data_IF_247528998857
#
_entry.id   IF_247528998857
#
_cell.length_a   1.000
_cell.length_b   1.000
_cell.length_c   1.000
_cell.angle_alpha   90.00
_cell.angle_beta   90.00
_cell.angle_gamma   90.00
#
_symmetry.space_group_name_H-M   'P 1'
#
loop_
_entity.id
_entity.type
_entity.pdbx_description
1 polymer ?
#
# COMPACT_ATOMS: atom_id res chain seq x y z
N UNK A 1 -11.74 -2.62 -4.73
CA UNK A 1 -12.31 -3.04 -6.14
C UNK A 1 -12.01 -4.44 -6.95
N UNK A 2 -11.22 -4.84 -7.25
CA UNK A 2 -10.75 -6.19 -7.88
C UNK A 2 -11.66 -7.28 -7.24
N UNK A 3 -11.84 -7.12 -5.88
CA UNK A 3 -12.57 -8.53 -5.38
C UNK A 3 -13.88 -7.99 -5.34
N UNK A 4 -14.50 -7.07 -4.98
CA UNK A 4 -16.16 -7.08 -5.08
C UNK A 4 -16.15 -7.07 -6.80
N UNK A 5 -15.66 -6.68 -7.70
CA UNK A 5 -15.91 -7.71 -9.28
C UNK A 5 -15.86 -8.65 -9.72
N UNK A 6 -14.93 -9.30 -8.60
CA UNK A 6 -14.74 -10.86 -8.54
C UNK A 6 -15.75 -11.36 -8.12
N UNK A 7 -16.37 -11.56 -7.22
CA UNK A 7 -17.24 -11.37 -6.34
C UNK A 7 -18.47 -11.49 -7.04
N UNK A 8 -19.08 -10.39 -7.37
CA UNK A 8 -20.27 -9.96 -8.48
C UNK A 8 -20.44 -10.45 -9.92
N UNK A 9 -19.17 -10.73 -10.37
CA UNK A 9 -18.95 -11.82 -11.60
C UNK A 9 -19.18 -13.28 -11.50
N UNK A 10 -19.01 -13.88 -9.60
CA UNK A 10 -19.45 -14.83 -9.81
C UNK A 10 -20.67 -15.50 -9.65
N UNK A 11 -21.40 -14.22 -8.99
CA UNK A 11 -22.95 -13.72 -8.23
C UNK A 11 -23.80 -14.56 -9.79
N UNK A 12 -23.25 -13.49 -11.00
CA UNK A 12 -24.25 -13.34 -11.80
C UNK A 12 -23.84 -14.27 -12.55
N UNK A 13 -22.87 -15.25 -12.82
CA UNK A 13 -22.59 -16.53 -13.53
C UNK A 13 -23.63 -17.56 -12.70
N UNK A 14 -23.10 -17.68 -11.46
CA UNK A 14 -24.23 -18.77 -10.60
C UNK A 14 -25.64 -18.63 -10.50
N UNK A 15 -25.88 -17.38 -10.61
CA UNK A 15 -27.58 -16.90 -10.60
C UNK A 15 -27.87 -17.82 -12.22
N UNK A 16 -26.94 -17.81 -12.99
CA UNK A 16 -27.24 -18.13 -14.69
C UNK A 16 -27.46 -19.96 -14.87
N UNK A 17 -26.11 -20.64 -13.97
CA UNK A 17 -25.65 -21.68 -14.40
C UNK A 17 -26.40 -23.08 -12.99
N UNK A 18 -27.09 -22.03 -12.12
CA UNK A 18 -27.31 -22.75 -10.81
C UNK A 18 -26.23 -23.48 -10.58
N UNK A 19 -25.23 -23.07 -10.11
CA UNK A 19 -23.62 -23.38 -9.15
C UNK A 19 -24.03 -22.94 -7.97
N UNK A 20 -23.78 -23.13 -7.09
CA UNK A 20 -23.48 -23.10 -5.37
C UNK A 20 -22.82 -21.91 -5.50
N UNK A 21 -23.11 -20.86 -5.21
CA UNK A 21 -21.67 -19.89 -4.75
C UNK A 21 -20.74 -20.04 -3.88
N UNK A 22 -20.82 -21.20 -2.43
CA UNK A 22 -20.16 -21.23 -2.20
C UNK A 22 -19.10 -21.95 -2.30
N UNK A 23 -19.17 -22.40 -3.58
CA UNK A 23 -18.64 -24.16 -3.73
C UNK A 23 -17.95 -23.22 -5.05
N UNK A 24 -18.56 -22.28 -5.72
CA UNK A 24 -17.51 -21.31 -6.69
C UNK A 24 -17.05 -19.76 -6.64
N UNK A 25 -17.07 -19.25 -5.44
CA UNK A 25 -16.36 -18.94 -5.16
C UNK A 25 -14.54 -19.51 -4.85
N UNK A 26 -13.41 -18.31 -4.72
CA UNK A 26 -12.23 -19.13 -4.42
C UNK A 26 -12.16 -17.93 -3.10
N UNK A 27 -11.95 -19.65 -2.02
CA UNK A 27 -11.38 -18.56 -0.56
C UNK A 27 -10.05 -17.42 -0.57
N UNK A 28 -10.44 -16.73 0.28
CA UNK A 28 -9.40 -15.98 0.60
C UNK A 28 -8.31 -16.24 0.61
N UNK A 29 -7.57 -17.14 1.46
CA UNK A 29 -6.60 -18.40 1.64
C UNK A 29 -5.98 -18.67 0.78
N UNK A 30 -7.07 -19.33 -0.73
CA UNK A 30 -6.39 -19.63 -1.87
C UNK A 30 -6.01 -18.67 -2.90
N UNK A 31 -6.96 -17.47 -2.53
CA UNK A 31 -6.10 -16.41 -3.21
C UNK A 31 -5.07 -15.51 -2.83
N UNK A 32 -4.58 -15.80 -1.89
CA UNK A 32 -3.14 -15.25 -1.07
C UNK A 32 -1.69 -15.62 -2.02
N UNK A 33 -1.32 -14.90 -2.22
CA UNK A 33 0.54 -15.42 -2.64
C UNK A 33 0.49 -16.14 -1.54
N UNK A 34 1.18 -17.23 -2.08
CA UNK A 34 1.44 -18.32 -1.36
C UNK A 34 2.71 -18.09 0.06
N UNK A 35 4.03 -17.31 -0.91
CA UNK A 35 5.38 -16.95 0.34
C UNK A 35 4.58 -15.95 0.80
N UNK A 36 3.52 -14.54 0.60
CA UNK A 36 3.42 -13.69 1.70
C UNK A 36 2.62 -14.53 2.89
N UNK A 37 1.58 -15.41 2.60
CA UNK A 37 0.84 -16.22 3.53
C UNK A 37 1.89 -17.23 4.51
N UNK A 38 2.89 -17.99 4.21
CA UNK A 38 3.61 -18.26 4.67
C UNK A 38 4.44 -17.12 5.60
N UNK A 39 5.07 -16.21 5.22
CA UNK A 39 5.46 -15.01 5.79
C UNK A 39 4.38 -14.87 7.19
N UNK A 40 3.67 -14.65 7.00
CA UNK A 40 2.25 -14.32 7.96
C UNK A 40 2.13 -15.01 8.80
N UNK A 41 1.97 -16.60 8.73
CA UNK A 41 2.12 -17.57 9.71
C UNK A 41 2.89 -17.85 10.29
N UNK A 42 4.50 -17.20 9.63
CA UNK A 42 5.49 -17.05 11.00
C UNK A 42 5.96 -15.87 11.55
N UNK A 43 5.06 -14.70 10.86
CA UNK A 43 5.46 -13.67 12.49
C UNK A 43 4.07 -14.10 13.44
N UNK A 44 2.82 -14.49 12.81
CA UNK A 44 1.39 -15.24 13.98
C UNK A 44 2.10 -16.05 14.84
N UNK A 45 3.17 -16.17 15.69
CA UNK A 45 3.69 -17.05 16.58
C UNK A 45 3.74 -18.61 16.15
N UNK A 46 4.10 -19.02 14.88
CA UNK A 46 4.07 -20.26 14.75
C UNK A 46 2.63 -21.28 14.30
N UNK A 47 1.68 -20.88 13.35
CA UNK A 47 0.69 -21.14 12.64
C UNK A 47 1.30 -21.84 11.20
N UNK A 48 0.29 -22.81 11.05
CA UNK A 48 0.77 -23.01 9.21
C UNK A 48 0.08 -22.77 8.34
N UNK A 49 0.31 -22.79 7.35
CA UNK A 49 -1.06 -22.35 5.70
C UNK A 49 -1.79 -23.19 5.94
N UNK A 50 -2.17 -24.18 6.70
CA UNK A 50 -3.49 -25.17 6.31
C UNK A 50 -3.86 -24.75 7.80
N UNK A 51 -3.33 -23.91 9.12
CA UNK A 51 -4.25 -23.95 10.40
C UNK A 51 -4.45 -22.51 10.21
N UNK A 52 -4.21 -21.32 9.20
CA UNK A 52 -4.95 -20.19 9.42
C UNK A 52 -6.12 -20.50 8.85
N UNK A 53 -6.68 -19.13 9.87
CA UNK A 53 -8.80 -19.26 9.03
C UNK A 53 -8.27 -17.85 8.48
N UNK A 54 -10.00 -17.81 7.31
CA UNK A 54 -9.57 -16.46 6.57
C UNK A 54 -10.20 -15.24 7.59
N UNK A 55 -10.75 -15.72 8.64
CA UNK A 55 -10.98 -14.50 9.52
C UNK A 55 -9.65 -14.09 10.12
N UNK A 56 -8.71 -14.63 10.22
CA UNK A 56 -7.39 -14.41 10.89
C UNK A 56 -6.64 -13.41 9.95
N UNK A 57 -6.67 -14.08 8.45
CA UNK A 57 -5.73 -13.42 7.13
C UNK A 57 -6.17 -12.18 7.36
N UNK A 58 -7.40 -12.04 7.14
CA UNK A 58 -8.51 -10.50 7.28
C UNK A 58 -8.33 -9.59 8.38
N UNK A 59 -8.13 -10.49 9.78
CA UNK A 59 -7.96 -9.42 10.73
C UNK A 59 -6.35 -8.86 10.91
N UNK A 60 -6.00 -9.48 10.41
CA UNK A 60 -3.94 -9.69 10.25
C UNK A 60 -4.18 -8.12 9.40
N UNK A 61 -4.80 -8.56 8.02
CA UNK A 61 -4.45 -7.38 7.07
C UNK A 61 -5.00 -6.07 7.46
N UNK A 62 -5.87 -5.94 8.08
CA UNK A 62 -6.53 -4.80 8.78
C UNK A 62 -6.03 -4.19 9.87
N UNK A 63 -5.29 -4.95 10.69
CA UNK A 63 -3.81 -4.54 11.45
C UNK A 63 -2.88 -3.86 10.68
N UNK A 64 -2.24 -4.79 9.99
CA UNK A 64 -1.27 -3.76 9.13
C UNK A 64 -1.79 -2.74 8.37
N UNK A 65 -3.04 -2.73 7.47
CA UNK A 65 -3.59 -1.45 7.13
C UNK A 65 -3.55 -0.30 8.20
N UNK A 66 -4.17 -0.60 9.50
CA UNK A 66 -4.61 -0.29 10.72
C UNK A 66 -3.00 0.19 11.31
N UNK A 67 -2.08 0.39 11.18
CA UNK A 67 -0.66 0.26 11.65
C UNK A 67 -0.41 1.35 10.99
N UNK A 68 -0.37 0.56 9.21
CA UNK A 68 0.47 1.33 8.33
C UNK A 68 -0.37 2.85 7.52
N UNK A 69 -2.00 3.19 7.85
CA UNK A 69 -2.69 3.87 7.81
C UNK A 69 -3.68 5.03 7.96
N UNK A 70 -3.34 4.88 9.72
CA UNK A 70 -4.02 6.32 10.47
C UNK A 70 -3.03 7.21 10.52
N UNK A 71 -1.31 6.64 10.74
CA UNK A 71 -0.63 7.87 10.60
C UNK A 71 0.64 8.23 10.08
N UNK A 72 0.52 7.27 9.00
CA UNK A 72 1.81 6.68 8.05
C UNK A 72 2.07 7.43 6.61
N UNK A 73 0.78 8.31 6.77
CA UNK A 73 0.86 9.27 5.37
C UNK A 73 0.91 10.72 6.23
N UNK A 74 2.07 11.49 6.50
CA UNK A 74 2.41 12.51 7.00
C UNK A 74 2.17 13.68 5.68
N UNK A 75 1.80 14.97 6.12
CA UNK A 75 1.54 15.84 5.44
C UNK A 75 2.57 16.06 4.77
N UNK A 76 2.38 16.03 3.60
CA UNK A 76 3.36 16.43 1.89
C UNK A 76 3.93 17.59 2.33
N UNK A 77 3.33 18.71 2.83
CA UNK A 77 3.95 19.92 3.28
C UNK A 77 5.26 19.76 4.37
N UNK A 78 4.61 19.14 5.54
CA UNK A 78 5.50 18.82 6.66
C UNK A 78 6.79 17.91 6.23
N UNK A 79 6.59 17.02 5.45
CA UNK A 79 7.96 15.69 4.44
C UNK A 79 8.53 16.96 3.82
N UNK A 80 8.22 17.86 3.16
CA UNK A 80 9.24 18.35 1.88
C UNK A 80 9.62 19.36 3.16
N UNK A 81 9.37 20.06 3.83
CA UNK A 81 10.02 21.30 4.67
C UNK A 81 10.93 20.47 5.71
N UNK A 82 10.55 19.01 5.96
CA UNK A 82 11.87 18.44 6.61
C UNK A 82 13.09 17.96 5.93
N UNK A 83 12.55 17.39 4.97
CA UNK A 83 13.31 16.58 4.02
C UNK A 83 13.89 17.20 3.01
N UNK A 84 13.30 17.98 2.01
CA UNK A 84 13.70 18.86 1.08
C UNK A 84 13.65 20.21 1.25
N UNK A 85 14.79 20.51 1.67
CA UNK A 85 15.15 21.98 2.07
C UNK A 85 16.82 22.21 1.81
N UNK A 86 17.19 23.19 1.07
CA UNK A 86 18.18 23.67 0.63
C UNK A 86 19.10 24.18 1.44
N UNK A 87 20.89 23.44 1.56
CA UNK A 87 21.62 24.29 2.47
C UNK A 87 22.04 25.65 1.73
N UNK A 88 22.02 26.46 2.61
CA UNK A 88 21.60 27.74 2.39
C UNK A 88 23.23 28.42 2.95
N UNK A 89 23.86 27.35 4.11
CA UNK A 89 25.31 27.15 4.51
C UNK A 89 26.45 26.93 3.31
N UNK A 90 26.24 26.59 2.16
CA UNK A 90 26.53 26.49 0.70
C UNK A 90 26.93 27.70 0.09
N UNK A 91 28.14 28.02 0.60
CA UNK A 91 29.13 29.08 -0.25
C UNK A 91 28.74 29.18 -1.97
N UNK A 92 28.55 28.17 -2.43
CA UNK A 92 28.78 27.95 -3.98
C UNK A 92 27.56 27.44 -4.17
N UNK A 93 26.82 28.66 -4.88
CA UNK A 93 25.24 28.91 -5.19
C UNK A 93 24.78 28.02 -6.26
N UNK A 94 25.79 27.64 -7.27
CA UNK A 94 25.86 26.19 -8.31
C UNK A 94 25.81 25.23 -7.60
N UNK A 95 26.72 24.95 -6.68
CA UNK A 95 26.95 23.44 -6.08
C UNK A 95 25.67 23.17 -4.66
N UNK A 96 25.25 24.48 -4.67
CA UNK A 96 23.54 24.44 -3.69
C UNK A 96 22.50 24.14 -4.18
N UNK A 97 22.22 24.70 -5.67
CA UNK A 97 21.30 24.35 -6.54
C UNK A 97 21.78 23.11 -6.92
N UNK A 98 22.51 22.48 -7.11
CA UNK A 98 22.63 21.16 -7.91
C UNK A 98 23.05 20.38 -6.61
N UNK A 99 23.03 20.35 -5.25
CA UNK A 99 23.23 19.43 -4.17
C UNK A 99 21.16 19.46 -3.91
N UNK A 100 20.58 20.36 -4.09
CA UNK A 100 18.88 20.12 -3.80
C UNK A 100 18.44 19.31 -4.73
N UNK A 101 18.68 19.56 -5.96
CA UNK A 101 17.94 18.75 -6.75
C UNK A 101 18.10 17.57 -6.99
N UNK A 102 19.92 17.04 -6.71
CA UNK A 102 20.17 15.95 -6.57
C UNK A 102 19.39 15.17 -5.04
N UNK A 103 19.08 15.93 -3.94
CA UNK A 103 18.58 15.29 -2.83
C UNK A 103 17.03 15.42 -2.77
N UNK A 104 16.48 16.34 -3.97
CA UNK A 104 15.41 15.89 -4.46
C UNK A 104 15.01 14.81 -5.29
N UNK A 105 15.95 14.30 -6.43
CA UNK A 105 15.59 13.15 -7.21
C UNK A 105 16.10 11.90 -6.04
N UNK A 106 17.13 11.87 -5.25
CA UNK A 106 17.17 11.10 -4.36
C UNK A 106 15.46 10.49 -3.41
N UNK A 107 15.37 11.91 -2.77
CA UNK A 107 14.07 11.29 -2.11
C UNK A 107 13.01 10.90 -2.77
N UNK A 108 13.03 10.64 -4.37
CA UNK A 108 11.59 10.42 -4.74
C UNK A 108 12.34 8.78 -5.58
N UNK A 109 13.22 8.65 -5.38
CA UNK A 109 13.39 7.46 -5.19
C UNK A 109 13.50 6.36 -4.59
N UNK A 110 13.88 6.55 -3.32
CA UNK A 110 14.08 6.12 -2.18
C UNK A 110 12.80 6.06 -1.51
N UNK A 111 11.62 6.82 -1.35
CA UNK A 111 10.66 6.89 -0.63
C UNK A 111 9.74 5.84 -0.85
N UNK A 112 9.26 4.86 0.18
CA UNK A 112 8.34 4.04 -0.52
C UNK A 112 6.65 4.81 -0.82
N UNK A 113 6.80 6.10 0.21
CA UNK A 113 5.48 6.29 0.05
C UNK A 113 5.35 7.51 -1.17
N UNK A 114 6.09 7.59 -2.09
CA UNK A 114 5.81 8.14 -3.54
C UNK A 114 5.00 8.24 -4.51
N UNK A 115 4.42 7.15 -5.03
CA UNK A 115 3.02 7.16 -5.17
C UNK A 115 1.73 7.66 -4.14
N UNK A 116 1.60 7.70 -3.28
CA UNK A 116 0.75 8.31 -2.31
C UNK A 116 1.22 9.55 -2.13
N UNK A 117 2.05 10.42 -1.88
CA UNK A 117 2.49 11.87 -2.01
C UNK A 117 2.40 12.39 -3.49
N UNK A 118 2.65 11.35 -4.88
CA UNK A 118 2.28 12.30 -5.82
C UNK A 118 0.58 12.14 -6.15
N UNK A 119 -0.17 11.14 -5.46
CA UNK A 119 -1.23 11.78 -5.47
C UNK A 119 -1.78 12.54 -4.70
N UNK A 120 -1.39 13.21 -3.51
CA UNK A 120 -1.54 14.46 -2.86
C UNK A 120 -0.99 15.39 -3.72
N UNK A 121 -0.11 15.52 -4.27
CA UNK A 121 0.67 16.86 -5.01
C UNK A 121 -0.49 16.93 -6.03
N UNK A 122 -0.74 15.92 -6.62
CA UNK A 122 -1.95 15.96 -8.26
C UNK A 122 -3.59 16.22 -7.46
N UNK A 123 -3.66 16.06 -6.60
CA UNK A 123 -5.20 16.47 -5.63
C UNK A 123 -5.41 18.16 -5.52
N UNK A 124 -3.80 18.61 -4.80
CA UNK A 124 -3.79 19.93 -4.72
C UNK A 124 -3.79 20.97 -5.71
N UNK A 125 -3.15 19.97 -6.38
CA UNK A 125 -2.75 21.03 -7.67
C UNK A 125 -4.33 20.95 -9.10
N UNK A 126 -5.31 19.91 -8.69
CA UNK A 126 -6.42 20.42 -9.20
C UNK A 126 -7.12 21.06 -8.48
N UNK A 127 -6.88 21.56 -7.32
CA UNK A 127 -7.72 22.82 -6.76
C UNK A 127 -7.50 24.11 -6.88
N UNK A 128 -6.57 24.24 -7.65
CA UNK A 128 -6.42 25.61 -8.55
C UNK A 128 -6.39 25.78 -10.37
#
# INVERSE_FOLDING_TARGET
>A
MERQEYDDAIEARCATTGEDKSKALRSVKNSFNRQLLKTLCKFERGTTVEKITEDRILSELDKIIGKVMPDAIPDIDSIFDVRLKMDLDQRDIKARVLNYFMLMRSFWKTDWRVPLLQQQVLRKNAEY
#
